data_IF_289754266506
#
_entry.id   IF_289754266506
#
_cell.length_a   1.000
_cell.length_b   1.000
_cell.length_c   1.000
_cell.angle_alpha   90.00
_cell.angle_beta   90.00
_cell.angle_gamma   90.00
#
_symmetry.space_group_name_H-M   'P 1'
#
loop_
_entity.id
_entity.type
_entity.pdbx_description
1 polymer ?
#
# COMPACT_ATOMS: atom_id res chain seq x y z
N UNK A 1 -23.88 43.89 -15.95
CA UNK A 1 -24.76 43.24 -16.12
C UNK A 1 -24.14 43.00 -17.77
N UNK A 2 -23.98 41.93 -17.56
CA UNK A 2 -23.44 40.65 -17.52
C UNK A 2 -22.50 39.65 -18.17
N UNK A 3 -21.71 39.03 -17.66
CA UNK A 3 -21.12 37.67 -18.11
C UNK A 3 -21.71 36.54 -18.60
N UNK A 4 -21.43 36.23 -19.55
CA UNK A 4 -21.94 34.89 -20.31
C UNK A 4 -20.51 34.37 -20.71
N UNK A 5 -20.58 33.22 -19.54
CA UNK A 5 -18.77 32.53 -19.67
C UNK A 5 -19.52 30.87 -20.24
N UNK A 6 -19.18 30.38 -21.38
CA UNK A 6 -19.65 29.42 -21.92
C UNK A 6 -18.70 28.13 -21.26
N UNK A 7 -19.31 27.63 -20.96
CA UNK A 7 -19.24 25.99 -20.26
C UNK A 7 -18.83 25.16 -21.32
N UNK A 8 -17.29 25.30 -21.16
CA UNK A 8 -16.57 23.87 -22.01
C UNK A 8 -16.07 22.91 -21.29
N UNK A 9 -17.24 21.71 -21.12
CA UNK A 9 -16.86 20.56 -20.73
C UNK A 9 -16.00 19.92 -21.55
N UNK A 10 -14.34 19.95 -21.57
CA UNK A 10 -13.75 18.81 -21.77
C UNK A 10 -13.82 17.80 -21.17
N UNK A 11 -14.82 16.60 -21.17
CA UNK A 11 -14.60 14.87 -21.43
C UNK A 11 -13.02 14.22 -22.03
N UNK A 12 -12.33 14.40 -21.42
CA UNK A 12 -10.77 13.90 -21.80
C UNK A 12 -11.25 12.65 -21.78
N UNK A 13 -11.57 11.70 -23.33
CA UNK A 13 -11.66 10.64 -24.04
C UNK A 13 -9.90 9.57 -24.07
N UNK A 14 -9.24 10.00 -22.96
CA UNK A 14 -8.37 8.32 -23.03
C UNK A 14 -8.41 7.52 -22.39
N UNK A 15 -8.48 6.43 -23.17
CA UNK A 15 -9.22 4.90 -23.10
C UNK A 15 -8.13 4.11 -21.84
N UNK A 16 -6.98 4.83 -21.27
CA UNK A 16 -6.30 4.28 -20.54
C UNK A 16 -6.54 4.93 -18.78
N UNK A 17 -7.41 6.30 -18.42
CA UNK A 17 -8.12 6.34 -17.13
C UNK A 17 -8.86 5.59 -16.38
N UNK A 18 -8.38 5.14 -15.42
CA UNK A 18 -9.33 4.33 -14.49
C UNK A 18 -10.44 5.53 -14.05
N UNK A 19 -11.74 4.69 -14.75
CA UNK A 19 -13.08 5.06 -14.32
C UNK A 19 -13.15 5.98 -13.23
N UNK A 20 -13.37 7.28 -13.09
CA UNK A 20 -13.18 7.97 -11.48
C UNK A 20 -15.01 7.35 -10.67
N UNK A 21 -15.63 6.48 -11.20
CA UNK A 21 -16.97 6.94 -10.64
C UNK A 21 -17.58 5.58 -10.39
N UNK A 22 -16.51 4.59 -9.69
CA UNK A 22 -17.20 3.55 -9.02
C UNK A 22 -17.22 3.65 -7.39
N UNK A 23 -18.06 3.09 -6.19
CA UNK A 23 -17.55 2.71 -4.99
C UNK A 23 -16.58 2.14 -4.81
N UNK A 24 -15.64 2.03 -4.30
CA UNK A 24 -14.47 1.11 -3.87
C UNK A 24 -15.24 -0.25 -3.64
N UNK A 25 -14.92 -1.25 -3.46
CA UNK A 25 -15.78 -2.62 -3.57
C UNK A 25 -14.27 -3.00 -3.18
N UNK A 26 -14.64 -4.28 -2.00
CA UNK A 26 -14.06 -4.62 -0.97
C UNK A 26 -12.65 -5.61 -1.88
N UNK A 27 -11.42 -5.55 -1.70
CA UNK A 27 -10.30 -5.74 -2.27
C UNK A 27 -9.62 -4.55 -3.16
N UNK A 28 -10.15 -3.77 -3.26
CA UNK A 28 -9.73 -2.61 -4.24
C UNK A 28 -8.87 -1.76 -3.48
N UNK A 29 -7.38 -1.39 -4.47
CA UNK A 29 -6.43 -0.61 -4.17
C UNK A 29 -6.71 0.56 -4.09
N UNK A 30 -6.66 0.99 -3.41
CA UNK A 30 -6.69 2.93 -2.93
C UNK A 30 -5.73 3.62 -3.27
N UNK A 31 -5.53 4.66 -3.85
CA UNK A 31 -4.23 4.99 -4.16
C UNK A 31 -4.77 6.88 -4.23
N UNK A 32 -3.87 7.22 -2.84
CA UNK A 32 -4.55 8.36 -2.30
C UNK A 32 -3.25 9.61 -2.61
N UNK A 33 -4.03 11.07 -3.24
CA UNK A 33 -2.99 11.84 -3.92
C UNK A 33 -2.65 12.61 -2.93
N UNK A 34 -1.77 12.54 -2.21
CA UNK A 34 -0.51 13.31 -1.32
C UNK A 34 0.22 14.36 -2.23
N UNK A 35 0.65 15.75 -1.66
CA UNK A 35 0.90 16.92 -2.26
C UNK A 35 2.74 16.66 -2.51
N UNK A 36 3.42 15.51 -1.76
CA UNK A 36 4.76 14.98 -1.84
C UNK A 36 5.16 12.99 -2.15
N UNK A 37 4.18 13.24 -2.58
CA UNK A 37 4.40 11.07 -2.48
C UNK A 37 2.41 10.66 -2.68
N UNK A 38 2.17 9.36 -3.43
CA UNK A 38 1.19 8.52 -3.18
C UNK A 38 1.23 7.85 -2.07
N UNK A 39 0.23 7.94 -1.54
CA UNK A 39 -0.50 7.15 -0.28
C UNK A 39 -1.02 5.78 -0.78
N UNK A 40 -0.85 4.23 -0.57
CA UNK A 40 -1.81 3.19 -0.84
C UNK A 40 -2.65 2.41 0.22
N UNK A 41 -3.44 2.28 0.04
CA UNK A 41 -4.17 1.51 0.66
C UNK A 41 -5.24 0.21 -0.18
N UNK A 42 -5.67 -0.22 1.12
CA UNK A 42 -7.25 -1.62 0.10
C UNK A 42 -7.75 -1.48 1.40
N UNK A 43 -9.13 -1.23 0.03
CA UNK A 43 -10.66 -1.21 0.97
C UNK A 43 -10.78 -2.81 1.16
N UNK A 44 -11.49 -2.19 2.29
CA UNK A 44 -11.91 -3.43 3.21
C UNK A 44 -13.86 -3.75 3.11
N UNK A 45 -14.55 -2.96 2.31
CA UNK A 45 -15.62 -2.80 2.76
C UNK A 45 -16.21 -1.98 3.89
N UNK A 46 -17.46 -1.45 3.89
CA UNK A 46 -18.34 -0.15 4.69
C UNK A 46 -17.41 0.73 5.16
N UNK A 47 -16.70 1.82 4.05
CA UNK A 47 -16.04 2.74 4.23
C UNK A 47 -14.30 3.02 4.71
N UNK A 48 -14.24 1.30 5.20
CA UNK A 48 -13.18 0.91 6.26
C UNK A 48 -12.00 0.54 4.86
N UNK A 49 -10.76 1.13 5.59
CA UNK A 49 -9.15 0.79 4.56
C UNK A 49 -8.41 0.10 5.59
N UNK A 50 -7.72 -1.00 5.10
CA UNK A 50 -6.01 -0.96 5.90
C UNK A 50 -4.83 -0.62 4.96
N UNK A 51 -4.21 0.31 5.97
CA UNK A 51 -3.21 0.82 5.62
C UNK A 51 -1.61 0.49 6.54
N UNK A 52 -0.41 1.23 6.14
CA UNK A 52 0.61 1.58 6.72
C UNK A 52 0.64 2.54 7.66
N UNK A 53 0.55 3.04 9.03
CA UNK A 53 0.45 4.22 9.76
C UNK A 53 2.03 4.26 10.64
N UNK A 54 2.55 5.37 10.22
CA UNK A 54 4.22 5.16 11.11
C UNK A 54 4.06 5.51 12.28
N UNK A 55 4.88 4.59 13.29
CA UNK A 55 4.42 4.82 14.59
C UNK A 55 4.86 6.28 15.71
N UNK A 56 5.42 7.06 14.98
CA UNK A 56 6.41 8.14 15.80
C UNK A 56 5.35 9.28 15.42
N UNK A 57 4.22 9.40 14.93
CA UNK A 57 3.36 10.78 15.04
C UNK A 57 3.31 11.71 15.74
N UNK A 58 3.96 11.14 17.00
CA UNK A 58 4.45 12.58 17.98
C UNK A 58 5.66 12.70 17.39
N UNK A 59 6.30 12.53 16.69
CA UNK A 59 7.73 13.39 16.90
C UNK A 59 7.62 13.56 15.24
N UNK A 60 7.52 14.94 14.56
CA UNK A 60 8.33 15.70 13.40
C UNK A 60 9.61 15.65 13.94
N UNK A 61 10.11 14.58 13.44
CA UNK A 61 11.67 14.33 13.77
C UNK A 61 12.09 15.09 12.38
N UNK A 62 13.19 16.02 12.17
CA UNK A 62 13.50 16.94 11.51
C UNK A 62 14.41 15.91 9.74
N UNK A 63 13.49 16.53 9.07
CA UNK A 63 14.71 15.56 7.47
C UNK A 63 15.89 15.73 7.69
N UNK A 64 16.88 16.11 8.85
CA UNK A 64 18.26 16.21 8.63
C UNK A 64 19.13 15.33 9.34
N UNK A 65 18.58 13.92 9.04
CA UNK A 65 20.20 12.42 9.17
C UNK A 65 19.53 11.52 8.58
N UNK A 66 20.42 11.43 7.33
CA UNK A 66 20.30 10.10 6.50
C UNK A 66 20.25 8.61 7.20
N UNK A 67 20.61 8.80 8.59
CA UNK A 67 20.64 7.93 9.20
C UNK A 67 19.22 7.64 10.12
N UNK A 68 18.64 8.80 10.15
CA UNK A 68 17.04 8.64 10.84
C UNK A 68 15.96 7.99 9.59
N UNK A 69 16.42 8.30 8.65
CA UNK A 69 15.76 7.28 6.94
C UNK A 69 15.73 6.37 7.12
N UNK A 70 16.55 5.50 7.92
CA UNK A 70 16.59 3.82 7.36
C UNK A 70 15.60 2.75 8.53
N UNK A 71 14.76 3.62 9.29
CA UNK A 71 14.52 2.51 10.54
C UNK A 71 13.35 3.18 10.54
N UNK A 72 12.21 3.55 9.64
CA UNK A 72 11.19 3.82 10.17
C UNK A 72 10.17 2.67 10.77
N UNK A 73 9.59 2.06 11.59
CA UNK A 73 8.33 1.44 11.94
C UNK A 73 7.18 2.18 11.54
N UNK A 74 6.13 0.99 11.38
CA UNK A 74 4.88 1.63 10.63
C UNK A 74 3.66 0.11 11.47
N UNK A 75 2.73 0.77 11.68
CA UNK A 75 1.69 -0.33 12.62
C UNK A 75 0.51 -0.43 11.00
N UNK A 76 0.46 -1.44 10.56
CA UNK A 76 -0.75 -2.08 10.01
C UNK A 76 -2.23 -1.18 11.07
N UNK A 77 -2.70 -0.73 9.99
CA UNK A 77 -4.38 -0.32 10.83
C UNK A 77 -5.77 -0.24 9.89
N UNK A 78 -6.51 -0.33 10.44
CA UNK A 78 -7.95 -0.37 10.00
C UNK A 78 -8.14 1.20 10.48
N UNK A 79 -8.57 1.74 9.40
CA UNK A 79 -9.14 3.07 9.06
C UNK A 79 -10.02 3.71 8.47
N UNK A 80 -10.94 4.39 8.71
CA UNK A 80 -12.06 4.71 8.18
C UNK A 80 -11.21 6.14 6.70
N UNK A 81 -11.76 5.47 5.46
CA UNK A 81 -11.54 5.84 4.16
C UNK A 81 -11.63 7.57 4.21
N UNK A 82 -12.37 8.18 4.80
CA UNK A 82 -12.76 9.40 4.56
C UNK A 82 -11.54 10.21 5.57
N UNK A 83 -11.22 9.98 6.97
CA UNK A 83 -10.48 10.10 7.83
C UNK A 83 -9.26 10.43 7.11
N UNK A 84 -8.21 8.95 6.37
CA UNK A 84 -7.34 9.13 6.17
C UNK A 84 -6.87 9.88 4.69
N UNK A 85 -8.38 10.32 3.73
CA UNK A 85 -8.37 10.79 2.49
C UNK A 85 -8.07 12.85 2.90
N UNK A 86 -8.65 12.48 4.06
CA UNK A 86 -8.75 14.47 4.54
C UNK A 86 -9.44 14.82 3.39
N UNK A 87 -8.46 16.51 3.16
CA UNK A 87 -8.75 16.92 2.20
C UNK A 87 -8.09 16.64 0.80
N UNK A 88 -7.56 15.57 0.75
CA UNK A 88 -6.93 15.05 -0.62
C UNK A 88 -7.80 14.35 -1.23
N UNK A 89 -7.63 13.93 -3.21
CA UNK A 89 -8.41 13.22 -3.49
C UNK A 89 -7.72 11.42 -3.52
N UNK A 90 -8.71 10.77 -3.82
CA UNK A 90 -7.88 9.15 -3.62
C UNK A 90 -8.74 8.86 -4.95
N UNK A 91 -8.53 8.08 -5.48
CA UNK A 91 -8.88 6.77 -6.41
C UNK A 91 -9.03 5.32 -6.65
N UNK A 92 -9.79 4.88 -6.39
CA UNK A 92 -9.64 3.07 -7.07
C UNK A 92 -8.38 2.83 -7.89
N UNK A 93 -7.31 2.23 -7.77
CA UNK A 93 -6.42 2.02 -8.70
C UNK A 93 -5.74 0.46 -8.77
N UNK A 94 -6.55 -0.04 -9.20
CA UNK A 94 -5.89 -1.70 -9.00
C UNK A 94 -4.77 -1.98 -10.18
N UNK A 95 -4.03 -1.62 -10.08
CA UNK A 95 -2.84 -0.72 -10.83
C UNK A 95 -1.96 -1.98 -12.02
N UNK A 96 -1.93 -3.38 -11.26
CA UNK A 96 -1.64 -4.73 -11.42
C UNK A 96 -2.54 -5.64 -12.10
N UNK A 97 -3.54 -5.35 -12.17
CA UNK A 97 -4.75 -6.49 -12.58
C UNK A 97 -4.52 -6.78 -14.12
N UNK A 98 -3.83 -5.86 -14.80
CA UNK A 98 -3.63 -6.16 -16.27
C UNK A 98 -2.32 -7.28 -16.34
N UNK A 99 -1.63 -7.89 -15.06
CA UNK A 99 -0.38 -8.46 -15.38
C UNK A 99 -0.56 -9.92 -13.97
N UNK A 100 -1.10 -9.63 -13.22
CA UNK A 100 -1.61 -10.06 -11.61
C UNK A 100 -3.03 -10.31 -11.19
N UNK A 101 -3.72 -11.73 -11.36
CA UNK A 101 -4.55 -12.02 -10.83
C UNK A 101 -4.83 -12.08 -9.88
N UNK A 102 -5.73 -11.17 -9.18
CA UNK A 102 -6.13 -10.78 -7.82
C UNK A 102 -6.42 -12.19 -7.17
N UNK A 103 -6.25 -12.18 -5.48
CA UNK A 103 -6.48 -13.45 -4.96
C UNK A 103 -8.37 -13.22 -5.23
N UNK A 104 -9.20 -13.98 -4.68
CA UNK A 104 -10.11 -14.28 -3.96
C UNK A 104 -10.48 -13.50 -3.05
N UNK A 105 -11.61 -12.56 -2.69
CA UNK A 105 -12.02 -11.42 -2.44
C UNK A 105 -11.95 -11.56 -0.77
N UNK A 106 -12.72 -12.58 -0.30
CA UNK A 106 -12.72 -13.30 1.21
C UNK A 106 -11.43 -13.64 1.48
N UNK A 107 -10.22 -14.20 0.45
CA UNK A 107 -8.83 -14.43 0.94
C UNK A 107 -8.15 -12.57 1.31
N UNK A 108 -8.14 -12.00 0.50
CA UNK A 108 -7.87 -10.36 0.55
C UNK A 108 -7.77 -10.05 1.68
N UNK A 109 -9.47 -10.32 2.23
CA UNK A 109 -9.89 -9.65 3.33
C UNK A 109 -9.35 -10.27 4.45
N UNK A 110 -9.12 -11.95 4.75
CA UNK A 110 -8.70 -12.36 5.43
C UNK A 110 -7.45 -12.22 6.02
N UNK A 111 -6.48 -11.92 4.94
CA UNK A 111 -5.18 -11.91 4.88
C UNK A 111 -5.18 -10.18 5.58
N UNK A 112 -5.78 -9.60 5.01
CA UNK A 112 -5.74 -8.07 5.35
C UNK A 112 -6.16 -8.00 7.42
N UNK A 113 -7.42 -9.05 7.70
CA UNK A 113 -7.40 -8.63 8.98
C UNK A 113 -6.41 -9.39 9.61
N UNK A 114 -5.84 -10.05 9.45
CA UNK A 114 -4.62 -10.93 10.31
C UNK A 114 -3.75 -9.94 10.49
N UNK A 115 -3.23 -9.38 9.88
CA UNK A 115 -2.14 -8.23 9.91
C UNK A 115 -2.84 -6.85 10.88
N UNK A 116 -3.95 -6.84 11.02
CA UNK A 116 -4.20 -5.30 11.54
C UNK A 116 -3.49 -5.52 13.30
N UNK A 117 -2.71 -4.33 13.68
CA UNK A 117 -1.83 -3.94 14.62
C UNK A 117 -0.54 -4.44 14.51
N UNK A 118 -0.11 -5.26 13.72
CA UNK A 118 1.04 -5.62 13.54
C UNK A 118 2.22 -4.30 13.08
N UNK A 119 2.95 -4.49 13.45
CA UNK A 119 4.86 -3.56 13.34
C UNK A 119 5.00 -3.85 12.16
N UNK A 120 5.48 -3.07 11.23
CA UNK A 120 6.16 -3.43 9.85
C UNK A 120 7.35 -2.52 10.29
N UNK A 121 8.26 -3.29 9.91
CA UNK A 121 9.58 -2.25 9.78
C UNK A 121 10.58 -2.34 8.58
N UNK A 122 10.10 -0.87 7.57
CA UNK A 122 11.06 -0.66 6.34
C UNK A 122 11.07 0.59 5.87
N UNK A 123 11.88 0.67 5.22
CA UNK A 123 12.24 1.75 4.73
C UNK A 123 11.20 2.68 3.63
N UNK A 124 10.70 3.70 3.69
CA UNK A 124 9.92 4.67 2.83
C UNK A 124 8.56 4.62 2.49
N UNK A 125 7.95 4.85 3.24
CA UNK A 125 6.16 4.83 3.75
C UNK A 125 5.55 5.10 2.21
N UNK A 126 6.04 5.29 0.79
CA UNK A 126 5.42 5.16 0.14
C UNK A 126 5.32 4.13 -0.68
N UNK A 127 6.67 3.67 -0.98
CA UNK A 127 6.83 2.36 -1.28
C UNK A 127 6.26 1.02 -0.61
N UNK A 128 6.42 1.29 0.47
CA UNK A 128 5.99 -0.11 1.41
C UNK A 128 3.94 -0.03 0.88
N UNK A 129 3.83 1.15 1.09
CA UNK A 129 2.13 0.72 1.35
C UNK A 129 2.15 0.45 -0.20
N UNK A 130 2.56 0.49 -1.07
CA UNK A 130 2.31 0.11 -2.64
C UNK A 130 2.41 -1.70 -2.66
N UNK A 131 3.55 -1.82 -2.16
CA UNK A 131 4.30 -3.05 -1.66
C UNK A 131 2.97 -3.78 -0.33
N UNK A 132 2.87 -3.25 -0.07
CA UNK A 132 1.84 -3.99 1.32
C UNK A 132 1.01 -4.63 0.77
N UNK A 133 -0.18 -3.79 0.40
CA UNK A 133 -1.79 -3.24 -0.25
C UNK A 133 -1.52 -4.59 -1.52
N UNK A 134 -0.45 -4.88 -2.54
CA UNK A 134 0.05 -5.49 -3.31
C UNK A 134 0.00 -7.32 -2.77
N UNK A 135 0.51 -7.24 -2.08
CA UNK A 135 0.80 -8.45 -1.18
C UNK A 135 -0.31 -8.76 -0.63
N UNK A 136 -1.12 -8.15 -0.08
CA UNK A 136 -2.57 -8.52 0.29
C UNK A 136 -3.34 -8.94 -1.09
N UNK A 137 -3.23 -8.11 -1.96
CA UNK A 137 -4.40 -8.49 -3.42
C UNK A 137 -3.80 -9.14 -4.48
N UNK A 138 -2.87 -9.70 -4.81
CA UNK A 138 -2.06 -10.28 -5.39
C UNK A 138 -1.26 -11.79 -4.98
N UNK A 139 -0.94 -11.58 -3.55
CA UNK A 139 -0.34 -12.74 -2.84
C UNK A 139 1.03 -12.45 -2.68
N UNK A 140 2.14 -11.47 -3.75
CA UNK A 140 3.02 -11.12 -3.96
C UNK A 140 2.93 -9.87 -4.12
N UNK A 141 4.42 -9.07 -3.50
CA UNK A 141 4.15 -7.32 -3.44
C UNK A 141 5.33 -6.48 -4.21
N UNK A 142 4.18 -5.98 -5.38
CA UNK A 142 4.81 -5.57 -6.26
C UNK A 142 5.16 -4.08 -5.69
N UNK A 143 5.86 -2.97 -6.37
CA UNK A 143 5.91 -1.70 -6.15
C UNK A 143 6.89 -1.37 -7.43
N UNK A 144 6.53 -0.17 -7.98
CA UNK A 144 7.61 0.20 -9.42
C UNK A 144 9.27 0.73 -8.82
N UNK A 145 9.07 1.18 -7.71
CA UNK A 145 10.64 1.01 -7.05
C UNK A 145 11.07 -0.33 -6.56
N UNK A 146 10.21 -1.41 -6.44
CA UNK A 146 11.03 -2.83 -5.82
C UNK A 146 11.18 -3.87 -6.61
N UNK A 147 11.33 -3.17 -8.32
CA UNK A 147 12.38 -4.05 -9.33
C UNK A 147 13.67 -4.29 -9.53
N UNK A 148 14.65 -3.87 -7.52
CA UNK A 148 15.43 -4.05 -7.11
C UNK A 148 15.90 -4.68 -6.24
N UNK A 149 14.81 -5.11 -5.39
CA UNK A 149 14.88 -5.22 -3.88
C UNK A 149 13.81 -6.39 -3.81
N UNK A 150 13.86 -7.62 -3.80
CA UNK A 150 13.03 -8.92 -2.97
C UNK A 150 12.93 -8.37 -1.41
N UNK A 151 11.70 -7.34 -0.79
CA UNK A 151 11.73 -7.30 0.14
C UNK A 151 10.52 -8.38 1.01
N UNK A 152 11.46 -8.98 1.56
CA UNK A 152 10.36 -9.96 2.25
C UNK A 152 9.41 -9.28 3.69
N UNK A 153 8.32 -9.16 3.67
CA UNK A 153 7.36 -8.61 5.39
C UNK A 153 7.87 -9.41 6.05
N UNK A 154 8.74 -9.00 7.06
CA UNK A 154 9.36 -9.59 8.39
C UNK A 154 7.74 -9.20 9.33
N UNK A 155 6.99 -9.63 9.48
CA UNK A 155 5.90 -9.91 10.37
C UNK A 155 6.39 -9.89 11.82
N UNK A 156 7.24 -9.35 12.82
CA UNK A 156 7.34 -9.32 14.05
C UNK A 156 6.15 -9.41 14.72
N UNK A 157 5.61 -10.94 14.66
CA UNK A 157 4.72 -11.65 15.76
C UNK A 157 5.09 -12.10 16.93
N UNK A 158 4.58 -10.73 17.92
CA UNK A 158 5.13 -10.72 19.60
C UNK A 158 3.95 -11.85 20.18
N UNK A 159 3.95 -12.75 19.72
CA UNK A 159 3.49 -13.72 20.16
C UNK A 159 4.06 -15.53 20.64
N UNK A 160 4.36 -15.83 21.82
CA UNK A 160 4.57 -16.79 22.43
C UNK A 160 3.95 -18.18 21.00
N UNK A 161 4.51 -19.46 20.97
CA UNK A 161 3.90 -20.05 20.56
C UNK A 161 3.92 -20.01 18.62
N UNK A 162 4.51 -20.38 17.45
CA UNK A 162 4.57 -21.79 16.79
C UNK A 162 4.11 -21.30 15.65
N UNK A 163 4.37 -20.40 14.79
CA UNK A 163 4.03 -21.13 13.44
C UNK A 163 5.02 -20.38 12.19
N UNK A 164 5.47 -21.51 11.59
CA UNK A 164 6.82 -21.14 10.65
C UNK A 164 6.47 -20.43 9.37
N UNK A 165 7.65 -19.62 9.61
CA UNK A 165 7.90 -18.58 8.07
C UNK A 165 7.90 -19.47 6.63
N UNK A 166 7.28 -19.40 6.03
CA UNK A 166 7.36 -19.97 5.14
C UNK A 166 8.69 -19.71 4.29
N UNK A 167 9.70 -20.53 3.80
CA UNK A 167 10.95 -19.69 3.43
C UNK A 167 11.08 -19.58 1.82
N UNK A 168 11.95 -18.27 1.80
CA UNK A 168 13.10 -18.05 1.00
C UNK A 168 14.20 -18.76 0.81
N UNK A 169 14.32 -19.84 0.81
CA UNK A 169 15.34 -20.57 0.63
C UNK A 169 16.54 -20.04 -1.22
N UNK A 170 16.79 -19.08 -1.07
CA UNK A 170 17.22 -18.81 -2.43
C UNK A 170 18.77 -19.25 -2.22
N UNK A 171 19.02 -20.56 -2.86
CA UNK A 171 20.18 -21.52 -3.36
C UNK A 171 21.22 -20.69 -4.33
N UNK A 172 21.93 -19.67 -4.28
CA UNK A 172 22.95 -19.84 -5.12
C UNK A 172 23.84 -18.65 -5.19
N UNK A 173 25.07 -19.12 -4.63
CA UNK A 173 26.04 -19.66 -5.96
C UNK A 173 27.43 -19.92 -5.25
N UNK A 174 28.25 -21.26 -5.62
CA UNK A 174 29.82 -21.16 -5.63
C UNK A 174 30.79 -20.77 -4.90
N UNK A 175 31.63 -20.83 -3.93
CA UNK A 175 32.89 -22.17 -4.37
C UNK A 175 33.66 -23.16 -3.25
N UNK A 176 34.60 -23.68 -3.87
CA UNK A 176 35.38 -25.07 -3.16
C UNK A 176 35.90 -24.53 -2.02
N UNK A 177 37.24 -24.94 -1.34
CA UNK A 177 38.25 -25.76 -1.77
C UNK A 177 37.90 -27.10 -1.26
N UNK A 178 38.82 -28.21 -1.73
CA UNK A 178 40.33 -28.62 -1.84
C UNK A 178 40.57 -28.99 -3.10
#
# INVERSE_FOLDING_TARGET
MDKQQQNSTMASNDPNLPDPSGDPQPGDLIEIFRPAYQHWALYLGDGYIINLTPLDENQAAPMSSVKSVFSRKAVVRMQLLKEVVGNDSYCVNNKYDHNHTPLPVSEIIQRAQVLIGQEVSYDLLGSNCEHFVTLLRYGEGVSEQATRAIGAISLVTAAASAFSVLGLINTRSRKKPF
#
